data_IF_475356974444
#
_entry.id   IF_475356974444
#
_cell.length_a   1.000
_cell.length_b   1.000
_cell.length_c   1.000
_cell.angle_alpha   90.00
_cell.angle_beta   90.00
_cell.angle_gamma   90.00
#
_symmetry.space_group_name_H-M   'P 1'
#
loop_
_entity.id
_entity.type
_entity.pdbx_description
1 polymer ?
#
# COMPACT_ATOMS: atom_id res chain seq x y z
N UNK A 1 18.00 1.36 -15.32
CA UNK A 1 18.54 2.86 -14.75
C UNK A 1 19.27 2.92 -13.80
N UNK A 2 21.18 2.92 -14.25
CA UNK A 2 21.73 3.32 -12.84
C UNK A 2 21.37 4.76 -11.86
N UNK A 3 21.61 4.14 -10.92
CA UNK A 3 21.45 5.57 -9.93
C UNK A 3 22.79 5.73 -8.99
N UNK A 4 23.31 7.30 -9.44
CA UNK A 4 24.49 7.55 -8.58
C UNK A 4 24.45 8.75 -7.69
N UNK A 5 25.03 9.20 -6.51
CA UNK A 5 24.85 10.14 -5.84
C UNK A 5 26.04 10.80 -6.07
N UNK A 6 25.89 11.94 -6.19
CA UNK A 6 27.81 12.53 -6.39
C UNK A 6 27.50 13.92 -5.09
N UNK A 7 28.30 13.78 -4.02
CA UNK A 7 28.66 14.79 -2.59
C UNK A 7 30.01 15.50 -3.36
N UNK A 8 29.92 16.90 -3.73
CA UNK A 8 30.43 17.88 -3.81
C UNK A 8 31.12 18.71 -2.59
N UNK A 9 32.62 18.94 -2.61
CA UNK A 9 32.75 20.04 -1.08
C UNK A 9 33.81 20.78 -1.67
N UNK A 10 33.27 22.08 -1.89
CA UNK A 10 34.51 22.85 -2.23
C UNK A 10 35.17 23.10 -1.35
N UNK A 11 36.49 23.40 -1.25
CA UNK A 11 37.27 24.70 0.03
C UNK A 11 38.22 25.44 -0.73
N UNK A 12 38.09 26.21 0.36
CA UNK A 12 38.75 27.77 0.30
C UNK A 12 39.74 27.59 1.03
N UNK A 13 40.96 29.21 0.63
CA UNK A 13 42.08 29.45 1.58
C UNK A 13 41.33 30.23 2.74
N UNK A 14 42.12 30.72 3.37
CA UNK A 14 41.85 32.21 4.29
C UNK A 14 41.72 33.19 3.94
N UNK A 15 41.61 33.63 2.57
CA UNK A 15 41.16 34.60 1.84
C UNK A 15 40.07 34.50 1.04
N UNK A 16 39.50 33.37 1.10
CA UNK A 16 38.08 32.70 0.59
C UNK A 16 37.87 32.52 -0.96
N UNK A 17 39.36 32.45 -1.20
CA UNK A 17 39.47 31.69 -2.63
C UNK A 17 39.56 30.66 -2.94
N UNK A 18 38.45 29.92 -3.94
CA UNK A 18 38.57 28.14 -3.96
C UNK A 18 40.04 27.31 -4.11
N UNK A 19 40.39 26.71 -3.55
CA UNK A 19 41.82 25.70 -3.52
C UNK A 19 41.63 24.80 -4.47
N UNK A 20 40.31 23.82 -4.57
CA UNK A 20 39.72 22.72 -5.19
C UNK A 20 38.41 22.41 -4.66
N UNK A 21 38.14 21.12 -5.12
CA UNK A 21 36.90 20.67 -5.22
C UNK A 21 37.13 19.12 -4.88
N UNK A 22 36.88 18.44 -3.53
CA UNK A 22 36.97 16.95 -3.32
C UNK A 22 35.20 16.53 -3.91
N UNK A 23 35.29 15.90 -4.79
CA UNK A 23 33.91 15.03 -4.86
C UNK A 23 34.16 13.19 -4.58
N UNK A 24 33.10 12.71 -4.46
CA UNK A 24 32.91 11.38 -3.89
C UNK A 24 31.57 10.82 -4.50
N UNK A 25 31.81 9.97 -5.00
CA UNK A 25 30.57 9.01 -5.81
C UNK A 25 29.95 7.84 -5.12
N UNK A 26 28.77 7.51 -4.78
CA UNK A 26 28.32 6.54 -4.13
C UNK A 26 27.21 6.06 -5.97
N UNK A 27 27.19 4.71 -5.88
CA UNK A 27 26.31 3.73 -6.56
C UNK A 27 25.40 3.49 -5.39
N UNK A 28 23.95 3.91 -5.92
CA UNK A 28 22.77 3.92 -4.89
C UNK A 28 21.85 2.89 -5.87
N UNK A 29 22.00 2.09 -6.82
CA UNK A 29 21.14 1.51 -7.61
C UNK A 29 20.65 0.50 -6.95
N UNK A 30 21.15 -0.35 -6.36
CA UNK A 30 20.85 -1.20 -5.67
C UNK A 30 19.52 -1.01 -4.31
N UNK A 31 19.71 0.07 -3.83
CA UNK A 31 19.15 0.66 -3.03
C UNK A 31 17.82 1.24 -3.53
N UNK A 32 17.78 2.24 -5.00
CA UNK A 32 16.89 2.68 -5.36
C UNK A 32 16.27 1.16 -5.76
N UNK A 33 16.46 0.21 -6.79
CA UNK A 33 15.64 -0.78 -6.88
C UNK A 33 15.12 -1.43 -5.71
N UNK A 34 15.72 -1.35 -4.57
CA UNK A 34 14.72 -1.95 -2.98
C UNK A 34 13.64 -1.42 -3.19
N UNK A 35 13.65 0.42 -2.75
CA UNK A 35 13.10 1.41 -2.17
C UNK A 35 11.58 1.11 -3.43
N UNK A 36 12.28 1.13 -4.79
CA UNK A 36 10.86 1.09 -5.79
C UNK A 36 9.95 -0.50 -5.61
N UNK A 37 10.93 -1.30 -5.39
CA UNK A 37 10.33 -2.87 -5.07
C UNK A 37 9.16 -2.53 -4.18
N UNK A 38 9.74 -2.36 -3.50
CA UNK A 38 8.92 -2.23 -1.64
C UNK A 38 7.84 -1.48 -2.12
N UNK A 39 7.88 -0.06 -2.47
CA UNK A 39 6.81 0.75 -2.49
C UNK A 39 5.81 0.21 -3.81
N UNK A 40 6.09 -0.31 -4.65
CA UNK A 40 5.68 -0.85 -5.53
C UNK A 40 4.46 -2.14 -4.91
N UNK A 41 5.35 -3.19 -3.52
CA UNK A 41 4.61 -3.46 -3.26
C UNK A 41 3.74 -3.26 -2.62
N UNK A 42 3.72 -2.18 -1.55
CA UNK A 42 2.93 -1.67 -0.92
C UNK A 42 1.46 -1.03 -1.20
N UNK A 43 1.98 -0.67 -2.78
CA UNK A 43 0.85 0.05 -3.52
C UNK A 43 0.09 -0.81 -4.32
N UNK A 44 0.56 -2.59 -4.39
CA UNK A 44 -0.36 -3.41 -4.99
C UNK A 44 -0.90 -3.99 -4.21
N UNK A 45 -0.64 -4.24 -2.88
CA UNK A 45 -1.11 -4.30 -1.42
C UNK A 45 -2.13 -3.77 -1.31
N UNK A 46 -2.01 -2.71 -1.20
CA UNK A 46 -3.42 -1.34 -1.19
C UNK A 46 -4.79 -1.73 -2.07
N UNK A 47 -4.21 -1.49 -2.70
CA UNK A 47 -5.23 -1.72 -4.39
C UNK A 47 -6.17 -2.84 -4.04
N UNK A 48 -5.10 -3.97 -3.91
CA UNK A 48 -5.67 -5.09 -3.69
C UNK A 48 -6.74 -5.14 -2.45
N UNK A 49 -6.41 -5.00 -0.99
CA UNK A 49 -7.32 -4.72 0.11
C UNK A 49 -8.56 -4.16 -0.28
N UNK A 50 -8.49 -2.95 -1.08
CA UNK A 50 -9.21 -1.58 -1.41
C UNK A 50 -10.04 -2.08 -2.75
N UNK A 51 -9.83 -3.50 -3.35
CA UNK A 51 -10.84 -4.11 -4.68
C UNK A 51 -11.39 -4.72 -3.74
N UNK A 52 -11.08 -5.49 -2.81
CA UNK A 52 -11.61 -6.42 -2.54
C UNK A 52 -12.30 -5.98 -1.49
N UNK A 53 -12.04 -4.94 -0.25
CA UNK A 53 -13.36 -3.92 0.41
C UNK A 53 -14.45 -3.73 -0.37
N UNK A 54 -14.27 -3.64 -1.31
CA UNK A 54 -15.53 -2.96 -2.53
C UNK A 54 -16.19 -3.93 -2.82
N UNK A 55 -15.71 -5.39 -3.61
CA UNK A 55 -16.31 -6.19 -3.43
C UNK A 55 -16.79 -7.06 -2.68
N UNK A 56 -16.51 -7.25 -1.38
CA UNK A 56 -17.11 -7.88 -0.61
C UNK A 56 -18.49 -7.05 -0.18
N UNK A 57 -18.69 -5.70 -0.36
CA UNK A 57 -19.59 -4.86 0.17
C UNK A 57 -21.03 -5.21 -0.26
N UNK A 58 -20.73 -5.56 -1.79
CA UNK A 58 -22.02 -5.56 -2.41
C UNK A 58 -22.27 -7.19 -2.22
N UNK A 59 -21.60 -8.15 -1.48
CA UNK A 59 -22.71 -9.17 -1.24
C UNK A 59 -22.69 -9.28 0.65
N UNK A 60 -22.11 -8.76 1.25
CA UNK A 60 -22.56 -8.76 2.43
C UNK A 60 -23.72 -7.52 2.50
N UNK A 61 -24.16 -6.71 1.71
CA UNK A 61 -25.31 -5.86 1.84
C UNK A 61 -26.08 -6.61 1.40
N UNK A 62 -26.49 -7.87 0.49
CA UNK A 62 -27.11 -8.76 0.11
C UNK A 62 -27.64 -9.60 1.26
N UNK A 63 -26.49 -10.30 1.66
CA UNK A 63 -26.50 -10.84 3.26
C UNK A 63 -27.44 -10.45 3.97
N UNK A 64 -26.90 -8.75 4.67
CA UNK A 64 -27.99 -8.49 5.60
C UNK A 64 -29.39 -8.03 5.16
N UNK A 65 -29.74 -7.72 4.17
CA UNK A 65 -30.80 -7.63 3.23
C UNK A 65 -31.49 -8.45 3.88
N UNK A 66 -31.02 -9.41 3.15
CA UNK A 66 -31.96 -11.05 3.17
C UNK A 66 -31.91 -11.45 4.76
N UNK A 67 -31.37 -11.28 5.75
CA UNK A 67 -31.38 -11.17 7.12
C UNK A 67 -32.20 -10.08 7.77
N UNK A 68 -32.36 -9.53 7.23
CA UNK A 68 -33.36 -8.28 7.60
C UNK A 68 -34.80 -8.57 7.41
N UNK A 69 -34.92 -9.17 6.18
CA UNK A 69 -36.08 -9.50 5.28
C UNK A 69 -36.47 -10.78 5.97
N UNK A 70 -36.21 -11.79 6.76
CA UNK A 70 -35.91 -12.99 7.34
C UNK A 70 -36.76 -12.68 8.49
N UNK A 71 -36.29 -11.71 9.43
CA UNK A 71 -36.20 -11.44 11.00
C UNK A 71 -37.66 -10.91 10.40
N UNK A 72 -38.23 -9.74 9.78
CA UNK A 72 -39.35 -9.02 9.81
C UNK A 72 -40.35 -9.77 9.35
N UNK A 73 -40.47 -11.29 8.56
CA UNK A 73 -41.49 -12.22 7.97
C UNK A 73 -41.42 -13.01 9.29
N UNK A 74 -42.96 -13.71 8.98
CA UNK A 74 -43.04 -14.87 9.83
C UNK A 74 -42.46 -16.24 9.35
N UNK A 75 -41.71 -16.72 9.92
CA UNK A 75 -40.72 -17.34 9.38
C UNK A 75 -41.29 -18.92 9.09
N UNK A 76 -41.40 -20.07 8.31
CA UNK A 76 -41.68 -21.92 8.47
C UNK A 76 -40.89 -22.26 9.19
N UNK A 77 -41.10 -23.02 10.18
CA UNK A 77 -40.32 -23.64 10.86
C UNK A 77 -39.27 -24.16 9.91
N UNK A 78 -38.97 -24.52 8.78
CA UNK A 78 -37.96 -24.92 8.01
C UNK A 78 -36.83 -23.49 7.59
N UNK A 79 -37.49 -22.69 7.76
CA UNK A 79 -36.28 -21.23 7.58
C UNK A 79 -36.14 -20.75 9.25
N UNK A 80 -36.94 -21.13 9.75
CA UNK A 80 -36.45 -20.69 11.12
C UNK A 80 -35.12 -22.00 11.40
N UNK A 81 -35.14 -22.95 11.69
CA UNK A 81 -34.37 -24.00 11.63
C UNK A 81 -32.64 -23.73 10.46
N UNK A 82 -32.75 -23.06 9.20
CA UNK A 82 -31.60 -22.62 8.56
C UNK A 82 -31.00 -21.51 9.43
N UNK A 83 -31.77 -20.58 10.23
CA UNK A 83 -31.29 -19.21 10.50
C UNK A 83 -30.75 -19.62 11.82
N UNK A 84 -31.09 -20.75 12.63
CA UNK A 84 -30.42 -20.89 13.93
C UNK A 84 -29.55 -21.45 13.90
N UNK A 85 -29.20 -22.17 13.18
CA UNK A 85 -28.09 -23.39 12.53
C UNK A 85 -26.58 -22.19 12.23
N UNK A 86 -26.74 -21.26 12.12
CA UNK A 86 -25.38 -20.30 11.73
C UNK A 86 -25.19 -19.53 12.88
#
# INVERSE_FOLDING_TARGET
RRYFEMKRVPFFDKDGNRLGLLSFGRDMTERKQAENAAAKASTDKTRFIATISHELRTPLNGIVGLSRMLRDSELSEEQFNWVSTI
#
